data_IF_079038568791
#
_entry.id   IF_079038568791
#
_cell.length_a   1.000
_cell.length_b   1.000
_cell.length_c   1.000
_cell.angle_alpha   90.00
_cell.angle_beta   90.00
_cell.angle_gamma   90.00
#
_symmetry.space_group_name_H-M   'P 1'
#
loop_
_entity.id
_entity.type
_entity.pdbx_description
1 polymer ?
#
# COMPACT_ATOMS: atom_id res chain seq x y z
N UNK A 1 -28.57 12.81 -23.60
CA UNK A 1 -28.50 11.88 -24.36
C UNK A 1 -27.93 12.38 -25.73
N UNK A 2 -26.52 12.85 -26.26
CA UNK A 2 -26.17 13.56 -27.11
C UNK A 2 -26.47 12.44 -28.36
N UNK A 3 -27.32 12.55 -29.53
CA UNK A 3 -27.53 11.90 -30.79
C UNK A 3 -26.29 12.33 -31.56
N UNK A 4 -25.44 11.45 -31.78
CA UNK A 4 -24.84 11.44 -32.90
C UNK A 4 -24.82 10.91 -34.10
N UNK A 5 -25.61 11.69 -35.08
CA UNK A 5 -25.60 11.24 -36.25
C UNK A 5 -24.95 11.50 -37.33
N UNK A 6 -23.86 11.02 -37.07
CA UNK A 6 -22.23 11.07 -38.15
C UNK A 6 -22.07 9.75 -38.84
N UNK A 7 -23.25 8.93 -38.90
CA UNK A 7 -22.42 8.09 -40.61
C UNK A 7 -23.96 8.61 -41.51
N UNK A 8 -22.86 9.75 -42.31
CA UNK A 8 -23.70 9.72 -44.10
C UNK A 8 -22.95 8.51 -44.61
N UNK A 9 -23.80 7.47 -45.17
CA UNK A 9 -23.76 6.38 -46.04
C UNK A 9 -23.17 6.70 -47.11
N UNK A 10 -22.22 8.62 -47.40
CA UNK A 10 -21.26 8.47 -48.60
C UNK A 10 -19.87 7.80 -48.04
N UNK A 11 -19.46 7.56 -49.36
CA UNK A 11 -17.90 6.92 -49.19
C UNK A 11 -16.90 7.82 -48.57
N UNK A 12 -16.09 7.42 -47.76
CA UNK A 12 -15.28 8.07 -47.07
C UNK A 12 -14.36 9.00 -47.85
N UNK A 13 -14.41 10.24 -47.88
CA UNK A 13 -13.12 10.77 -48.53
C UNK A 13 -11.97 10.38 -48.48
N UNK A 14 -11.54 9.91 -47.61
CA UNK A 14 -10.82 8.86 -47.29
C UNK A 14 -10.12 7.82 -48.10
N UNK A 15 -11.38 6.82 -47.88
CA UNK A 15 -10.77 5.78 -49.01
C UNK A 15 -11.01 6.41 -50.79
N UNK A 16 -12.10 7.57 -50.85
CA UNK A 16 -12.08 8.28 -52.15
C UNK A 16 -10.76 8.46 -52.79
N UNK A 17 -9.96 9.49 -51.85
CA UNK A 17 -8.73 10.07 -52.25
C UNK A 17 -7.96 8.70 -52.74
N UNK A 18 -7.66 8.01 -51.61
CA UNK A 18 -6.76 6.92 -51.78
C UNK A 18 -7.23 5.63 -52.83
N UNK A 19 -8.25 5.75 -53.46
CA UNK A 19 -9.25 4.90 -54.51
C UNK A 19 -8.04 5.80 -55.82
N UNK A 20 -8.66 6.95 -55.70
CA UNK A 20 -7.23 8.01 -56.90
C UNK A 20 -6.16 7.77 -57.07
N UNK A 21 -5.53 7.80 -55.96
CA UNK A 21 -3.44 7.49 -55.86
C UNK A 21 -3.22 6.28 -55.88
N UNK A 22 -4.24 5.10 -55.74
CA UNK A 22 -3.82 3.94 -56.24
C UNK A 22 -3.90 2.97 -57.23
N UNK A 23 -5.01 3.59 -58.55
CA UNK A 23 -5.46 3.28 -59.12
C UNK A 23 -4.63 3.55 -60.88
N UNK A 24 -4.28 2.83 -61.35
CA UNK A 24 -3.31 3.04 -62.47
C UNK A 24 -4.21 3.70 -63.95
N UNK A 25 -5.60 3.71 -63.69
CA UNK A 25 -6.55 4.50 -64.62
C UNK A 25 -6.27 6.07 -64.45
N UNK A 26 -5.97 6.30 -63.38
CA UNK A 26 -6.12 7.80 -63.25
C UNK A 26 -4.61 8.15 -63.89
N UNK A 27 -4.60 9.68 -64.24
CA UNK A 27 -3.16 10.24 -64.71
C UNK A 27 -2.40 10.62 -63.88
N UNK A 28 -0.61 10.08 -64.20
CA UNK A 28 0.31 10.49 -62.74
C UNK A 28 -0.04 11.92 -62.15
N UNK A 29 -0.33 12.61 -63.32
CA UNK A 29 -0.69 14.19 -62.40
C UNK A 29 -1.53 13.78 -61.67
N UNK A 30 -2.90 13.16 -61.34
CA UNK A 30 -4.15 13.29 -60.85
C UNK A 30 -3.57 12.65 -59.45
N UNK A 31 -3.21 11.38 -59.75
CA UNK A 31 -2.36 10.79 -58.62
C UNK A 31 -1.73 11.09 -57.77
N UNK A 32 -0.77 12.54 -58.38
CA UNK A 32 0.01 13.16 -57.40
C UNK A 32 -0.14 14.34 -56.72
N UNK A 33 -1.42 15.17 -57.06
CA UNK A 33 -2.44 15.97 -56.78
C UNK A 33 -3.07 15.31 -55.81
N UNK A 34 -4.45 14.13 -55.83
CA UNK A 34 -4.99 14.05 -54.99
C UNK A 34 -3.48 13.20 -53.67
N UNK A 35 -2.49 12.58 -53.79
CA UNK A 35 -1.82 12.20 -52.60
C UNK A 35 -1.35 13.32 -51.96
N UNK A 36 -0.86 14.67 -52.77
CA UNK A 36 -0.82 15.80 -51.90
C UNK A 36 -1.99 16.26 -50.80
N UNK A 37 -3.48 16.37 -51.46
CA UNK A 37 -4.56 16.55 -50.75
C UNK A 37 -4.26 16.07 -49.49
N UNK A 38 -4.26 14.67 -49.83
CA UNK A 38 -4.61 12.99 -48.76
C UNK A 38 -3.66 14.16 -47.66
N UNK A 39 -2.40 13.69 -47.93
CA UNK A 39 -1.07 14.30 -46.97
C UNK A 39 -1.02 15.64 -46.34
N UNK A 40 -1.06 16.64 -47.03
CA UNK A 40 -1.10 18.09 -46.97
C UNK A 40 -2.30 19.39 -46.25
N UNK A 41 -3.51 18.34 -46.76
CA UNK A 41 -4.68 19.20 -46.37
C UNK A 41 -5.99 17.85 -45.40
N UNK A 42 -6.30 17.26 -46.12
CA UNK A 42 -7.33 16.09 -45.46
C UNK A 42 -6.63 15.69 -44.40
N UNK A 43 -5.85 15.66 -44.43
CA UNK A 43 -4.97 14.25 -42.95
C UNK A 43 -5.00 15.51 -42.08
N UNK A 44 -4.18 16.50 -41.93
CA UNK A 44 -4.03 17.89 -40.85
C UNK A 44 -5.36 18.64 -40.58
N UNK A 45 -6.32 18.72 -41.49
CA UNK A 45 -7.71 18.89 -40.96
C UNK A 45 -8.28 18.11 -40.49
N UNK A 46 -8.41 16.90 -40.76
CA UNK A 46 -8.96 15.60 -39.84
C UNK A 46 -8.78 15.46 -38.48
N UNK A 47 -7.04 15.52 -38.50
CA UNK A 47 -6.71 15.36 -36.59
C UNK A 47 -6.46 16.66 -35.93
N UNK A 48 -7.06 18.29 -36.50
CA UNK A 48 -7.52 18.97 -35.90
C UNK A 48 -5.98 19.72 -35.44
N UNK A 49 -4.93 19.51 -36.66
CA UNK A 49 -3.53 20.47 -36.49
C UNK A 49 -4.08 21.89 -37.01
N UNK A 50 -4.46 22.45 -35.98
CA UNK A 50 -4.85 23.99 -35.76
C UNK A 50 -3.64 24.82 -36.10
N UNK A 51 -2.55 24.67 -35.92
CA UNK A 51 -1.05 25.16 -35.93
C UNK A 51 -0.80 25.36 -37.32
N UNK A 52 -0.76 24.38 -38.09
CA UNK A 52 -0.14 24.14 -39.17
C UNK A 52 -1.07 25.16 -40.71
N UNK A 53 -2.28 25.70 -39.91
CA UNK A 53 -3.25 26.29 -41.39
C UNK A 53 -3.20 27.95 -40.98
N UNK A 54 -2.40 28.21 -41.75
CA UNK A 54 -2.08 29.85 -42.31
C UNK A 54 -2.71 29.95 -43.54
N UNK A 55 -3.12 31.16 -43.69
CA UNK A 55 -4.01 31.92 -44.49
C UNK A 55 -3.43 31.49 -45.89
N UNK A 56 -2.18 31.33 -46.34
CA UNK A 56 -1.43 30.95 -47.34
C UNK A 56 -1.58 29.56 -47.45
N UNK A 57 -1.29 28.38 -46.38
CA UNK A 57 -1.80 27.31 -46.63
C UNK A 57 -3.14 26.92 -47.04
N UNK A 58 -4.10 27.59 -46.49
CA UNK A 58 -5.55 27.88 -46.86
C UNK A 58 -5.61 28.01 -48.37
N UNK A 59 -5.40 29.40 -49.06
CA UNK A 59 -5.63 29.12 -50.65
C UNK A 59 -4.81 28.66 -51.08
N UNK A 60 -3.73 28.38 -51.08
CA UNK A 60 -2.74 27.08 -51.90
C UNK A 60 -3.82 25.70 -51.76
N UNK A 61 -4.36 25.46 -50.48
CA UNK A 61 -5.06 24.11 -50.29
C UNK A 61 -6.32 24.21 -51.62
N UNK A 62 -6.87 25.06 -51.49
CA UNK A 62 -8.24 25.39 -52.82
C UNK A 62 -7.55 25.46 -54.05
N UNK A 63 -6.30 26.13 -53.96
CA UNK A 63 -5.50 26.04 -55.39
C UNK A 63 -5.40 24.70 -56.30
N UNK A 64 -4.41 23.87 -54.84
CA UNK A 64 -4.14 22.58 -55.21
C UNK A 64 -5.96 21.72 -55.32
N UNK A 65 -7.11 21.71 -54.55
CA UNK A 65 -7.97 21.10 -54.82
C UNK A 65 -8.59 21.56 -56.06
N UNK A 66 -8.49 22.77 -57.10
CA UNK A 66 -8.79 23.18 -58.20
C UNK A 66 -8.38 22.45 -59.34
N UNK A 67 -6.75 22.25 -59.17
CA UNK A 67 -6.31 21.42 -60.03
C UNK A 67 -6.55 20.19 -59.85
N UNK A 68 -6.84 19.47 -59.13
CA UNK A 68 -6.82 18.46 -59.23
C UNK A 68 -7.99 18.05 -59.82
N UNK A 69 -9.36 18.95 -59.90
CA UNK A 69 -10.89 18.72 -60.43
C UNK A 69 -10.74 19.19 -61.91
N UNK A 70 -9.56 19.99 -62.64
CA UNK A 70 -8.90 20.16 -64.24
C UNK A 70 -8.48 18.82 -64.47
N UNK A 71 -7.44 18.76 -63.68
CA UNK A 71 -7.09 17.27 -64.07
C UNK A 71 -7.65 15.65 -64.44
N UNK A 72 -8.82 15.64 -63.33
CA UNK A 72 -10.33 14.74 -64.09
C UNK A 72 -10.75 15.08 -65.43
N UNK A 73 -10.09 15.85 -65.91
CA UNK A 73 -10.93 15.99 -67.58
C UNK A 73 -12.27 15.52 -67.41
N UNK A 74 -13.25 16.46 -66.45
CA UNK A 74 -14.54 15.61 -66.42
C UNK A 74 -15.89 16.71 -67.30
N UNK A 75 -16.54 16.07 -67.75
CA UNK A 75 -17.66 17.01 -69.01
C UNK A 75 -17.24 18.25 -67.90
N UNK A 76 -17.33 19.13 -69.17
CA UNK A 76 -17.63 20.61 -68.63
C UNK A 76 -18.91 21.07 -67.63
N UNK A 77 -19.95 20.19 -67.84
CA UNK A 77 -20.70 20.60 -66.84
C UNK A 77 -20.45 19.98 -65.48
N UNK A 78 -19.83 18.91 -65.23
CA UNK A 78 -19.56 19.03 -64.17
C UNK A 78 -18.22 18.82 -63.46
N UNK A 79 -17.50 19.79 -64.17
CA UNK A 79 -16.17 20.41 -63.74
C UNK A 79 -16.64 21.61 -63.30
N UNK A 80 -17.30 22.43 -64.02
CA UNK A 80 -17.74 24.02 -63.64
C UNK A 80 -18.85 23.88 -62.37
N UNK A 81 -19.90 22.66 -62.58
CA UNK A 81 -20.58 22.40 -61.23
C UNK A 81 -19.89 22.24 -59.51
N UNK A 82 -18.73 21.51 -59.82
CA UNK A 82 -17.43 21.31 -58.39
C UNK A 82 -16.81 22.37 -58.00
N UNK A 83 -16.07 22.99 -59.23
CA UNK A 83 -15.76 24.26 -58.92
C UNK A 83 -16.42 24.92 -58.41
N UNK A 84 -17.91 25.46 -58.91
CA UNK A 84 -18.54 26.52 -58.25
C UNK A 84 -19.06 26.03 -57.08
N UNK A 85 -19.07 25.08 -56.53
CA UNK A 85 -19.29 24.32 -55.32
C UNK A 85 -18.22 24.84 -54.34
N UNK A 86 -16.76 24.39 -54.88
CA UNK A 86 -15.43 24.37 -54.16
C UNK A 86 -15.24 25.62 -53.95
N UNK A 87 -15.29 27.04 -54.99
CA UNK A 87 -15.62 28.39 -54.70
C UNK A 87 -16.51 28.85 -53.88
N UNK A 88 -17.63 28.43 -53.68
CA UNK A 88 -18.67 28.60 -52.34
C UNK A 88 -18.27 28.21 -51.02
N UNK A 89 -17.36 27.15 -50.87
CA UNK A 89 -16.78 26.70 -50.04
C UNK A 89 -15.58 27.90 -49.49
N UNK A 90 -15.20 27.83 -50.42
CA UNK A 90 -13.57 28.79 -50.10
C UNK A 90 -13.85 29.91 -50.02
N UNK A 91 -14.94 30.43 -50.16
CA UNK A 91 -15.74 32.44 -49.99
C UNK A 91 -16.32 32.17 -48.55
N UNK A 92 -17.46 30.90 -48.29
CA UNK A 92 -17.88 31.01 -46.81
C UNK A 92 -16.72 30.94 -45.57
N UNK A 93 -15.87 29.49 -45.96
CA UNK A 93 -14.99 29.72 -45.11
C UNK A 93 -14.01 30.83 -44.82
N UNK A 94 -14.01 31.49 -46.17
CA UNK A 94 -12.97 33.11 -45.43
C UNK A 94 -13.77 34.20 -44.92
N UNK A 95 -15.21 33.99 -44.70
CA UNK A 95 -16.21 35.06 -44.48
C UNK A 95 -16.06 34.99 -42.90
N UNK A 96 -16.25 33.11 -42.74
CA UNK A 96 -16.22 32.41 -41.55
C UNK A 96 -15.16 32.89 -40.60
N UNK A 97 -14.16 32.79 -41.21
CA UNK A 97 -12.64 32.93 -40.61
C UNK A 97 -12.28 34.55 -40.30
N UNK A 98 -12.76 35.63 -41.12
CA UNK A 98 -12.39 36.58 -40.59
C UNK A 98 -13.52 37.00 -40.04
N UNK A 99 -14.70 36.68 -39.13
CA UNK A 99 -15.82 37.09 -38.44
C UNK A 99 -16.69 38.18 -38.44
N UNK A 100 -16.64 38.38 -40.17
CA UNK A 100 -17.38 39.38 -40.62
C UNK A 100 -18.56 39.01 -40.33
N UNK A 101 -18.86 37.80 -40.24
CA UNK A 101 -20.67 37.17 -40.18
C UNK A 101 -20.97 36.61 -39.16
N UNK A 102 -20.40 36.44 -37.80
CA UNK A 102 -20.70 35.37 -36.49
C UNK A 102 -22.19 36.40 -36.15
N UNK A 103 -23.55 35.93 -36.55
CA UNK A 103 -24.88 36.50 -36.01
C UNK A 103 -24.43 36.83 -34.51
N UNK A 104 -25.30 38.29 -34.21
CA UNK A 104 -24.94 38.29 -32.94
C UNK A 104 -25.75 37.62 -31.90
N UNK A 105 -26.61 36.74 -32.29
CA UNK A 105 -27.29 35.80 -31.57
C UNK A 105 -26.35 34.19 -31.70
N UNK A 106 -25.84 34.44 -32.71
CA UNK A 106 -25.08 32.59 -32.09
C UNK A 106 -23.38 33.75 -31.33
N UNK A 107 -23.21 34.55 -31.28
CA UNK A 107 -22.28 34.84 -30.34
C UNK A 107 -23.09 35.32 -29.15
N UNK A 108 -24.08 35.53 -28.53
CA UNK A 108 -25.02 35.86 -27.66
C UNK A 108 -25.05 34.38 -27.07
N UNK A 109 -25.39 33.47 -27.65
CA UNK A 109 -25.28 32.13 -27.39
C UNK A 109 -24.10 31.21 -26.51
N UNK A 110 -23.35 31.48 -27.67
CA UNK A 110 -21.96 31.34 -27.08
C UNK A 110 -21.40 31.76 -25.96
N UNK A 111 -21.72 33.15 -25.55
CA UNK A 111 -21.28 33.45 -24.45
C UNK A 111 -22.34 33.63 -22.98
N UNK A 112 -23.64 32.80 -23.54
CA UNK A 112 -24.35 31.81 -22.66
C UNK A 112 -23.73 30.49 -21.75
N UNK A 113 -23.93 30.02 -23.40
CA UNK A 113 -23.28 28.62 -22.73
C UNK A 113 -21.71 28.31 -22.18
N UNK A 114 -20.64 29.43 -22.61
CA UNK A 114 -19.31 29.17 -22.17
C UNK A 114 -19.58 30.34 -20.47
N UNK A 115 -20.58 30.85 -20.04
CA UNK A 115 -21.13 31.42 -18.39
C UNK A 115 -21.48 30.16 -18.08
N UNK A 116 -22.80 29.23 -18.23
CA UNK A 116 -23.05 28.42 -17.45
C UNK A 116 -22.66 27.58 -17.40
N UNK A 117 -21.29 26.99 -18.51
CA UNK A 117 -20.04 25.83 -18.28
C UNK A 117 -18.95 26.42 -17.07
N UNK A 118 -18.73 27.77 -16.88
CA UNK A 118 -17.66 28.29 -16.06
C UNK A 118 -18.34 28.48 -14.73
N UNK A 119 -19.82 28.72 -14.58
CA UNK A 119 -20.54 28.63 -13.19
C UNK A 119 -20.15 27.20 -12.74
N UNK A 120 -20.60 26.13 -13.16
CA UNK A 120 -20.47 25.03 -13.15
C UNK A 120 -18.94 24.27 -12.56
N UNK A 121 -18.14 24.39 -13.39
CA UNK A 121 -16.58 24.21 -13.56
C UNK A 121 -16.34 24.98 -11.91
N UNK A 122 -16.60 26.12 -11.62
CA UNK A 122 -16.40 26.87 -10.31
C UNK A 122 -17.18 25.96 -9.04
N UNK A 123 -18.25 25.55 -9.44
CA UNK A 123 -18.82 25.06 -8.16
C UNK A 123 -18.03 23.45 -7.99
N UNK A 124 -17.81 22.65 -8.78
CA UNK A 124 -17.30 21.16 -9.07
C UNK A 124 -15.76 21.49 -8.11
N UNK A 125 -15.09 22.74 -8.61
CA UNK A 125 -13.84 22.88 -8.19
C UNK A 125 -13.96 23.16 -6.35
N UNK A 126 -14.92 24.23 -6.37
CA UNK A 126 -15.49 24.16 -4.63
C UNK A 126 -15.69 22.93 -4.26
N UNK A 127 -16.87 22.35 -4.20
CA UNK A 127 -17.26 21.34 -3.84
C UNK A 127 -15.68 20.11 -3.76
N UNK A 128 -15.07 20.07 -5.02
CA UNK A 128 -13.51 19.52 -4.35
C UNK A 128 -12.72 19.46 -3.34
N UNK A 129 -12.55 20.81 -3.55
CA UNK A 129 -11.58 21.83 -2.12
C UNK A 129 -12.65 21.42 -1.02
N UNK A 130 -14.01 21.44 -0.99
CA UNK A 130 -14.42 20.97 0.65
C UNK A 130 -13.88 19.36 0.77
N UNK A 131 -14.16 18.73 -0.11
CA UNK A 131 -14.21 17.35 0.20
C UNK A 131 -12.58 16.81 0.49
N UNK A 132 -11.58 17.72 -0.26
CA UNK A 132 -10.11 17.17 -0.52
C UNK A 132 -9.83 17.68 1.25
N UNK A 133 -10.09 18.67 2.01
CA UNK A 133 -10.22 18.95 3.21
C UNK A 133 -10.74 17.89 4.44
N UNK A 134 -11.57 17.83 3.62
CA UNK A 134 -12.09 16.94 4.95
C UNK A 134 -11.54 15.45 4.91
N UNK A 135 -11.49 14.88 3.86
CA UNK A 135 -10.13 13.64 3.92
C UNK A 135 -9.22 14.28 4.29
N UNK A 136 -8.01 15.23 4.13
CA UNK A 136 -7.00 15.44 5.15
C UNK A 136 -6.82 15.80 6.32
N UNK A 137 -8.01 16.14 6.84
CA UNK A 137 -8.43 15.97 8.27
C UNK A 137 -8.86 14.67 8.44
N UNK A 138 -9.26 13.71 8.51
CA UNK A 138 -9.62 12.60 8.81
C UNK A 138 -7.92 11.86 8.65
N UNK A 139 -7.58 11.95 7.72
CA UNK A 139 -6.06 12.00 7.67
C UNK A 139 -5.14 12.03 9.22
N UNK A 140 -5.36 12.99 8.65
CA UNK A 140 -4.30 13.83 10.35
C UNK A 140 -4.58 13.27 11.53
N UNK A 141 -6.22 13.19 11.68
CA UNK A 141 -6.94 12.44 13.42
C UNK A 141 -6.17 11.28 13.23
N UNK A 142 -6.10 10.07 11.90
CA UNK A 142 -5.83 9.04 12.12
C UNK A 142 -4.44 8.78 12.24
N UNK A 143 -3.43 9.53 11.60
CA UNK A 143 -1.73 9.79 11.97
C UNK A 143 -1.80 9.91 13.46
N UNK A 144 -2.42 11.13 13.99
CA UNK A 144 -2.12 11.19 15.54
C UNK A 144 -3.00 9.61 16.21
N UNK A 145 -3.63 8.88 16.04
CA UNK A 145 -3.83 8.00 16.57
C UNK A 145 -2.99 6.64 16.45
N UNK A 146 -2.30 6.71 15.32
CA UNK A 146 -1.68 5.77 15.23
C UNK A 146 -0.04 6.13 16.14
N UNK A 147 0.11 7.40 16.12
CA UNK A 147 0.81 7.47 17.33
C UNK A 147 0.81 7.11 18.20
N UNK A 148 0.04 7.33 19.42
CA UNK A 148 -0.81 7.12 20.31
C UNK A 148 -0.62 5.62 20.60
N UNK A 149 -1.06 4.83 19.31
CA UNK A 149 -0.90 3.49 19.56
C UNK A 149 0.30 2.75 19.37
N UNK A 150 1.55 3.08 18.79
CA UNK A 150 2.96 3.32 18.58
C UNK A 150 3.42 3.55 20.19
N UNK A 151 3.39 4.16 21.00
CA UNK A 151 3.73 4.36 22.16
C UNK A 151 3.18 3.76 22.94
N UNK A 152 1.93 3.08 23.01
CA UNK A 152 1.10 2.38 23.59
C UNK A 152 1.54 0.86 23.62
N UNK A 153 2.27 0.33 22.39
CA UNK A 153 3.14 -0.99 22.19
C UNK A 153 4.14 -0.81 22.71
N UNK A 154 5.27 0.31 22.46
CA UNK A 154 6.37 0.40 23.34
C UNK A 154 6.25 -0.19 24.83
N UNK A 155 5.39 0.95 25.32
CA UNK A 155 5.51 0.14 27.09
C UNK A 155 5.13 -1.00 27.17
N UNK A 156 4.16 -1.37 26.30
CA UNK A 156 3.51 -2.74 26.73
C UNK A 156 4.40 -3.89 26.27
N UNK A 157 5.24 -3.63 25.41
CA UNK A 157 6.47 -4.59 25.52
C UNK A 157 7.40 -4.39 26.37
N UNK A 158 7.82 -3.17 26.96
CA UNK A 158 8.67 -2.57 28.09
C UNK A 158 8.36 -3.51 29.14
N UNK A 159 7.39 -3.31 29.61
CA UNK A 159 6.42 -4.08 30.65
C UNK A 159 6.78 -5.91 30.43
N UNK A 160 6.05 -6.12 29.61
CA UNK A 160 6.45 -7.75 29.13
C UNK A 160 8.08 -8.25 29.29
N UNK A 161 8.96 -7.47 28.69
CA UNK A 161 10.29 -7.48 29.24
C UNK A 161 10.36 -7.46 30.62
N UNK A 162 10.31 -6.59 31.25
CA UNK A 162 10.50 -7.05 32.54
C UNK A 162 9.61 -7.94 33.51
N UNK A 163 8.67 -8.08 33.55
CA UNK A 163 8.18 -9.43 33.75
C UNK A 163 8.70 -10.86 33.38
N UNK A 164 9.55 -10.75 32.35
CA UNK A 164 9.94 -11.64 32.39
C UNK A 164 11.70 -12.22 32.30
N UNK A 165 12.62 -11.04 32.95
CA UNK A 165 13.23 -11.02 34.18
C UNK A 165 13.65 -11.77 34.77
N UNK A 166 14.17 -12.80 34.63
CA UNK A 166 14.31 -14.29 36.07
C UNK A 166 14.74 -13.02 37.36
N UNK A 167 14.78 -13.33 38.39
CA UNK A 167 15.06 -12.30 39.66
C UNK A 167 16.13 -12.95 40.31
N UNK A 168 16.62 -14.35 39.58
CA UNK A 168 18.30 -14.71 40.37
C UNK A 168 18.48 -14.27 39.08
N UNK A 169 19.99 -13.68 39.23
CA UNK A 169 21.44 -13.14 38.81
C UNK A 169 21.40 -14.58 37.54
N UNK A 170 22.43 -14.50 36.52
CA UNK A 170 22.84 -15.05 35.89
C UNK A 170 23.87 -16.14 36.32
N UNK A 171 24.98 -15.31 37.57
CA UNK A 171 25.80 -16.06 37.93
C UNK A 171 25.07 -17.37 39.06
N UNK A 172 23.88 -16.70 39.65
CA UNK A 172 23.52 -17.65 40.84
C UNK A 172 23.02 -18.63 39.96
N UNK A 173 22.66 -18.50 38.88
CA UNK A 173 21.29 -19.80 38.28
C UNK A 173 22.35 -20.84 37.81
N UNK A 174 23.85 -20.17 37.66
CA UNK A 174 24.93 -20.93 37.01
C UNK A 174 25.44 -22.10 38.38
N UNK A 175 25.36 -21.36 39.03
CA UNK A 175 26.12 -21.97 40.66
C UNK A 175 24.86 -23.13 41.21
N UNK A 176 23.67 -22.90 41.08
CA UNK A 176 22.41 -23.13 41.30
C UNK A 176 22.29 -24.71 40.51
N UNK A 177 22.36 -24.51 39.27
CA UNK A 177 22.53 -25.75 38.29
C UNK A 177 23.43 -26.74 38.68
N UNK A 178 25.17 -26.49 38.67
CA UNK A 178 26.60 -26.91 39.14
C UNK A 178 25.94 -27.84 40.83
N UNK A 179 25.23 -27.17 41.96
CA UNK A 179 25.08 -27.81 42.52
C UNK A 179 23.91 -28.63 42.88
N UNK A 180 22.70 -28.74 41.93
CA UNK A 180 21.50 -29.76 41.98
C UNK A 180 22.62 -30.57 41.30
N UNK A 181 23.39 -31.25 40.53
CA UNK A 181 23.89 -31.58 39.52
C UNK A 181 24.68 -32.34 40.31
N UNK A 182 25.64 -31.83 41.33
CA UNK A 182 26.59 -32.39 42.22
C UNK A 182 24.85 -33.07 43.42
N UNK A 183 24.03 -32.35 43.84
CA UNK A 183 22.79 -33.79 43.91
C UNK A 183 22.49 -34.94 43.59
N UNK A 184 22.09 -34.76 42.12
CA UNK A 184 21.84 -35.93 41.45
C UNK A 184 22.47 -36.65 41.26
N UNK A 185 24.28 -36.29 40.89
CA UNK A 185 25.16 -37.59 41.06
C UNK A 185 24.99 -38.47 42.43
N UNK A 186 25.31 -37.54 43.54
CA UNK A 186 25.12 -38.15 45.24
C UNK A 186 23.22 -38.97 45.31
N UNK A 187 22.74 -38.40 44.63
CA UNK A 187 21.00 -39.26 45.25
C UNK A 187 20.79 -40.28 44.12
N UNK A 188 22.42 -40.99 43.23
CA UNK A 188 22.17 -42.09 42.78
C UNK A 188 22.29 -43.20 44.01
N UNK A 189 22.97 -42.58 44.96
CA UNK A 189 23.39 -43.94 46.07
C UNK A 189 22.32 -43.66 47.26
N UNK A 190 20.91 -42.96 47.48
CA UNK A 190 20.55 -42.58 48.24
C UNK A 190 19.49 -43.94 48.30
N UNK A 191 19.19 -44.44 49.56
CA UNK A 191 18.03 -45.45 49.90
C UNK A 191 17.29 -44.94 50.73
N UNK A 192 15.68 -44.87 50.35
CA UNK A 192 14.92 -44.51 51.12
C UNK A 192 14.64 -45.60 51.89
N UNK A 193 14.05 -44.33 53.16
CA UNK A 193 13.77 -44.91 54.48
C UNK A 193 12.22 -44.00 54.89
N UNK A 194 11.97 -44.78 55.77
CA UNK A 194 10.38 -44.25 56.61
C UNK A 194 10.76 -42.82 56.53
N UNK A 195 11.96 -42.19 57.22
CA UNK A 195 11.74 -40.52 57.45
C UNK A 195 11.59 -40.28 56.11
N UNK A 196 12.49 -40.08 54.49
CA UNK A 196 12.63 -39.74 53.73
C UNK A 196 10.91 -39.42 53.34
N UNK A 197 10.10 -40.71 52.77
CA UNK A 197 8.71 -40.88 53.00
C UNK A 197 8.39 -40.08 53.68
N UNK A 198 8.05 -39.99 54.44
CA UNK A 198 7.22 -38.88 55.83
C UNK A 198 7.60 -37.87 55.51
N UNK A 199 8.72 -37.39 55.59
CA UNK A 199 9.24 -35.71 55.19
C UNK A 199 8.54 -35.39 53.60
N UNK A 200 8.45 -36.38 52.99
CA UNK A 200 7.94 -36.43 51.21
C UNK A 200 6.51 -35.99 51.60
N UNK A 201 5.19 -37.18 52.03
CA UNK A 201 4.19 -37.05 52.61
C UNK A 201 4.12 -35.26 53.16
N UNK A 202 4.88 -35.02 54.07
CA UNK A 202 4.48 -34.19 54.80
C UNK A 202 4.33 -32.94 53.68
N UNK A 203 5.28 -32.64 52.95
CA UNK A 203 5.59 -31.23 52.00
C UNK A 203 4.39 -31.14 50.86
N UNK A 204 3.71 -32.36 50.93
CA UNK A 204 2.44 -32.35 49.67
C UNK A 204 1.49 -31.76 50.73
N UNK A 205 0.98 -31.74 51.65
CA UNK A 205 0.33 -31.60 52.66
C UNK A 205 0.55 -30.18 52.93
N UNK A 206 1.66 -29.46 53.29
CA UNK A 206 2.16 -28.31 53.48
C UNK A 206 3.36 -27.67 53.22
N UNK A 207 3.22 -26.62 53.27
CA UNK A 207 3.96 -25.40 51.84
C UNK A 207 5.36 -25.06 52.83
N UNK A 208 5.66 -26.32 53.97
CA UNK A 208 6.78 -25.81 54.46
C UNK A 208 7.10 -26.94 55.31
N UNK A 209 8.40 -27.36 55.62
CA UNK A 209 8.59 -28.39 56.19
C UNK A 209 10.34 -28.41 57.04
N UNK A 210 10.06 -28.25 58.08
CA UNK A 210 11.38 -28.25 58.63
C UNK A 210 11.89 -29.58 59.55
N UNK A 211 13.42 -30.08 59.18
CA UNK A 211 13.76 -31.35 59.39
C UNK A 211 14.68 -31.37 60.62
N UNK A 212 14.54 -31.76 61.96
CA UNK A 212 15.43 -31.59 63.03
C UNK A 212 15.92 -32.71 63.74
N UNK A 213 17.11 -32.74 63.49
CA UNK A 213 17.88 -34.26 64.39
C UNK A 213 19.38 -34.01 64.34
N UNK A 214 20.02 -34.40 64.70
CA UNK A 214 21.15 -34.75 65.76
C UNK A 214 22.40 -34.77 64.83
N UNK A 215 23.70 -34.26 64.36
CA UNK A 215 24.37 -34.04 63.57
C UNK A 215 25.27 -35.26 62.83
N UNK A 216 24.86 -35.78 61.82
CA UNK A 216 25.82 -36.70 60.92
C UNK A 216 24.19 -37.58 60.45
N UNK A 217 23.14 -37.54 60.79
CA UNK A 217 21.91 -38.30 60.88
C UNK A 217 20.87 -38.73 59.00
N UNK A 218 21.84 -37.71 58.45
CA UNK A 218 21.50 -37.28 56.88
C UNK A 218 20.06 -36.76 56.57
N UNK A 219 20.06 -35.57 57.63
CA UNK A 219 18.72 -34.17 57.17
C UNK A 219 19.38 -33.47 56.60
N UNK A 220 20.42 -33.26 55.85
CA UNK A 220 20.39 -32.60 54.33
C UNK A 220 20.48 -33.43 53.66
N UNK A 221 20.78 -34.55 53.30
CA UNK A 221 20.51 -35.76 52.31
C UNK A 221 19.01 -35.85 51.86
N UNK A 222 18.35 -36.12 53.62
CA UNK A 222 16.69 -35.99 52.79
C UNK A 222 16.07 -35.09 52.44
N UNK A 223 16.77 -33.71 52.74
CA UNK A 223 16.16 -32.76 52.21
C UNK A 223 16.72 -32.26 50.67
N UNK A 224 17.37 -32.53 50.15
CA UNK A 224 18.07 -32.42 48.75
C UNK A 224 17.36 -33.80 47.97
N UNK A 225 17.38 -35.00 48.52
CA UNK A 225 16.36 -36.10 47.72
C UNK A 225 15.07 -35.51 48.07
N UNK A 226 14.05 -34.97 48.67
CA UNK A 226 13.09 -34.77 48.65
C UNK A 226 13.01 -33.72 47.56
N UNK A 227 13.50 -32.55 47.50
CA UNK A 227 13.69 -31.43 46.66
C UNK A 227 13.96 -32.38 45.25
N UNK A 228 15.08 -33.05 44.75
CA UNK A 228 15.26 -33.58 43.74
C UNK A 228 14.14 -34.69 42.95
N UNK A 229 12.71 -35.14 44.02
CA UNK A 229 11.71 -35.28 43.65
C UNK A 229 10.39 -34.85 43.07
N UNK A 230 10.58 -33.22 44.32
CA UNK A 230 9.55 -32.18 43.77
C UNK A 230 10.07 -31.75 41.84
N UNK A 231 11.45 -31.95 41.38
CA UNK A 231 11.97 -31.04 40.72
C UNK A 231 11.41 -32.31 39.47
N UNK A 232 11.17 -33.33 39.62
CA UNK A 232 10.34 -34.42 38.54
C UNK A 232 8.73 -34.25 38.00
N UNK A 233 8.41 -33.57 39.36
CA UNK A 233 6.87 -32.88 39.63
C UNK A 233 6.61 -31.86 38.76
N UNK A 234 7.97 -30.96 38.68
CA UNK A 234 7.82 -29.47 37.89
C UNK A 234 8.46 -28.29 38.44
N UNK A 235 9.04 -28.47 40.01
CA UNK A 235 9.22 -27.64 40.40
C UNK A 235 10.38 -27.47 40.48
N UNK A 236 11.02 -25.84 40.33
CA UNK A 236 12.30 -25.20 40.28
C UNK A 236 12.52 -25.13 41.86
N UNK A 237 14.07 -25.86 41.52
CA UNK A 237 15.06 -26.31 42.94
C UNK A 237 15.68 -24.74 43.01
N UNK A 238 15.67 -24.04 44.17
CA UNK A 238 16.67 -23.09 44.73
C UNK A 238 17.27 -23.01 45.94
N UNK A 239 18.20 -23.81 46.23
CA UNK A 239 19.19 -23.37 47.44
C UNK A 239 19.02 -22.11 47.63
N UNK A 240 19.13 -21.78 49.07
CA UNK A 240 19.17 -20.76 49.73
C UNK A 240 19.93 -20.43 50.90
N UNK A 241 21.09 -19.67 50.75
CA UNK A 241 21.71 -19.28 52.14
C UNK A 241 21.79 -18.27 53.37
N UNK A 242 20.31 -17.44 53.06
CA UNK A 242 19.59 -16.65 53.67
C UNK A 242 18.49 -16.23 53.47
N UNK A 243 17.61 -16.10 54.70
CA UNK A 243 15.83 -16.18 54.56
C UNK A 243 15.92 -14.97 53.24
N UNK A 244 16.47 -13.77 53.18
CA UNK A 244 16.46 -12.60 52.46
C UNK A 244 16.33 -13.13 50.45
N UNK A 245 17.18 -14.59 50.50
CA UNK A 245 17.14 -14.88 49.28
C UNK A 245 15.10 -15.62 48.63
N UNK A 246 15.11 -16.06 49.39
CA UNK A 246 13.22 -16.72 49.65
C UNK A 246 12.77 -15.77 48.41
N UNK A 247 12.91 -14.12 49.62
CA UNK A 247 12.32 -12.85 48.80
C UNK A 247 12.87 -12.99 48.06
N UNK A 248 13.82 -12.10 47.63
CA UNK A 248 14.45 -11.92 46.33
C UNK A 248 14.18 -13.19 45.31
N UNK A 249 14.38 -13.97 45.35
CA UNK A 249 14.13 -14.97 44.02
C UNK A 249 12.68 -15.46 43.87
N UNK A 250 11.48 -15.31 45.02
CA UNK A 250 10.56 -15.43 44.63
C UNK A 250 9.67 -15.14 43.26
N UNK A 251 9.04 -15.65 42.67
CA UNK A 251 8.39 -15.43 41.78
C UNK A 251 6.63 -15.81 41.99
N UNK A 252 5.91 -14.94 41.44
CA UNK A 252 4.05 -15.52 41.85
C UNK A 252 4.08 -15.93 40.67
N UNK A 253 3.10 -17.42 40.45
CA UNK A 253 2.94 -18.03 39.74
C UNK A 253 3.63 -19.18 39.34
N UNK A 254 5.24 -19.22 39.14
CA UNK A 254 5.43 -20.18 39.28
C UNK A 254 6.06 -21.41 40.40
N UNK A 255 6.23 -22.83 40.46
CA UNK A 255 6.23 -23.92 41.05
C UNK A 255 7.49 -23.60 41.53
N UNK A 256 8.10 -23.36 42.76
CA UNK A 256 9.72 -23.58 43.17
C UNK A 256 9.82 -23.95 44.60
N UNK A 257 10.59 -24.88 44.85
CA UNK A 257 11.15 -25.40 46.32
C UNK A 257 12.46 -24.65 46.94
N UNK A 258 12.25 -23.80 47.78
CA UNK A 258 13.51 -23.57 48.59
C UNK A 258 14.27 -24.46 49.49
N UNK A 259 15.28 -24.16 49.41
CA UNK A 259 16.12 -25.08 50.36
C UNK A 259 17.09 -24.52 51.47
N UNK A 260 16.91 -24.39 52.53
CA UNK A 260 17.83 -24.04 53.08
C UNK A 260 18.23 -25.03 54.38
N UNK A 261 19.56 -25.30 53.62
CA UNK A 261 20.39 -26.45 54.17
C UNK A 261 21.66 -25.94 55.54
N UNK A 262 21.96 -26.35 56.53
CA UNK A 262 22.58 -26.36 57.32
C UNK A 262 23.17 -24.63 57.96
N UNK A 263 22.07 -24.08 58.30
CA UNK A 263 21.84 -22.18 58.44
C UNK A 263 23.21 -22.64 59.82
N UNK A 264 23.46 -23.64 60.82
CA UNK A 264 24.12 -23.30 62.01
C UNK A 264 25.45 -23.93 61.94
N UNK A 265 25.75 -24.60 60.44
CA UNK A 265 27.04 -25.31 60.57
C UNK A 265 28.44 -24.79 60.05
N UNK A 266 27.86 -23.26 59.27
CA UNK A 266 29.07 -22.38 58.86
C UNK A 266 29.28 -21.55 59.50
N UNK A 267 28.88 -21.61 61.22
CA UNK A 267 29.58 -20.27 62.36
C UNK A 267 31.08 -20.52 62.29
N UNK A 268 32.08 -21.35 61.68
CA UNK A 268 33.44 -21.64 62.21
C UNK A 268 34.82 -20.99 61.27
#
# INVERSE_FOLDING_TARGET
MAHFTAFDDSCDSSALIGIIVNIDRFLPVVQFDANKIRIDIRNPWAHCKFTEWTTKKYADSFKLMKQLITDLKLSNTEENRILGELNRWETNGQNFLSGTKLDVEIVAEIRQQTHILSEYAQRVCKETDIKFVKVQKELTDLESKYKELDVKLKNLETELQKQDEDPIPKHIQEQIKIQVEDWEKKDKMFVTTRASDYVTECLQDNSCVTITAPSGVGKSFISRHTALVLQKEGYKIIPVYAPTDIRDYYKPGKQTVFIVDDICGNLY
#
